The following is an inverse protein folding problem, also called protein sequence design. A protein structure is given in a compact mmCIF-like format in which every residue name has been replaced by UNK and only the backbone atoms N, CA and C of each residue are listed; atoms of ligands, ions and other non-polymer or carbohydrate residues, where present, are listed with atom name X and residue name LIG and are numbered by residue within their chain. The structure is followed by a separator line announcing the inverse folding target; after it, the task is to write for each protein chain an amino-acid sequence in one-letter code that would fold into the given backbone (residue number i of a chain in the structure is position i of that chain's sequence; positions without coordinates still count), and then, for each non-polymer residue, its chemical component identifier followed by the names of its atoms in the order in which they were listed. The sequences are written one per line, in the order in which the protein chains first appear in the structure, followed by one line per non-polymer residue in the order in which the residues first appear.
data_IF_028926831883
#
_entry.id   IF_028926831883
#
_cell.length_a   1.000
_cell.length_b   1.000
_cell.length_c   1.000
_cell.angle_alpha   90.00
_cell.angle_beta   90.00
_cell.angle_gamma   90.00
#
_symmetry.space_group_name_H-M   'P 1'
#
loop_
_entity.id
_entity.type
_entity.pdbx_description
1 polymer ?
#
# COMPACT_ATOMS: atom_id res chain seq x y z
N UNK A 1 -20.58 27.33 -9.79
CA UNK A 1 -20.70 27.60 -8.67
C UNK A 1 -20.84 26.47 -7.86
N UNK A 2 -20.31 26.06 -7.38
CA UNK A 2 -19.82 24.59 -6.50
C UNK A 2 -20.57 23.17 -6.55
N UNK A 3 -19.32 22.84 -6.87
CA UNK A 3 -19.94 21.31 -7.08
C UNK A 3 -20.09 20.50 -5.49
N UNK A 4 -20.66 19.39 -5.18
CA UNK A 4 -21.31 18.83 -4.03
C UNK A 4 -19.94 17.76 -3.67
N UNK A 5 -19.64 18.55 -2.30
CA UNK A 5 -18.67 18.04 -1.11
C UNK A 5 -18.75 16.57 -0.95
N UNK A 6 -18.72 15.54 -1.76
CA UNK A 6 -18.65 14.37 -1.47
C UNK A 6 -17.51 13.92 0.23
N UNK A 7 -18.01 14.15 0.69
CA UNK A 7 -16.75 13.50 2.04
C UNK A 7 -16.76 12.10 2.09
N UNK A 8 -15.65 11.42 1.31
CA UNK A 8 -15.05 10.26 1.11
C UNK A 8 -14.68 9.75 3.26
N UNK A 9 -14.80 9.42 3.96
CA UNK A 9 -14.70 8.58 4.53
C UNK A 9 -14.36 7.05 4.21
N UNK A 10 -13.60 6.85 3.64
CA UNK A 10 -13.31 5.34 3.44
C UNK A 10 -13.07 4.69 4.69
N UNK A 11 -13.66 3.25 4.34
CA UNK A 11 -13.53 2.58 5.55
C UNK A 11 -12.63 2.26 6.12
N UNK A 12 -12.52 2.18 7.34
CA UNK A 12 -11.54 1.53 8.11
C UNK A 12 -11.24 1.11 7.81
N UNK A 13 -10.06 0.39 7.75
CA UNK A 13 -9.32 -1.16 7.46
C UNK A 13 -10.31 -2.46 8.90
N UNK A 14 -10.83 -1.97 9.48
CA UNK A 14 -11.13 -2.58 10.75
C UNK A 14 -12.58 -3.35 10.31
N UNK A 15 -13.03 -3.34 9.45
CA UNK A 15 -14.34 -4.30 9.04
C UNK A 15 -14.75 -4.40 7.56
N UNK A 16 -13.73 -5.44 7.14
CA UNK A 16 -14.02 -5.85 6.01
C UNK A 16 -14.30 -7.58 6.17
N UNK A 17 -15.35 -8.31 6.13
CA UNK A 17 -15.24 -9.05 6.30
C UNK A 17 -15.51 -10.28 5.03
N UNK A 18 -15.18 -11.72 4.63
CA UNK A 18 -15.24 -12.76 3.84
C UNK A 18 -14.19 -12.79 3.20
N UNK A 19 -13.22 -13.64 3.07
CA UNK A 19 -13.08 -15.19 2.70
C UNK A 19 -12.26 -15.57 3.45
N UNK A 20 -12.96 -17.04 3.40
CA UNK A 20 -12.25 -18.56 3.76
C UNK A 20 -10.18 -19.26 4.50
N UNK A 21 -9.72 -18.52 3.42
CA UNK A 21 -8.59 -18.59 3.62
C UNK A 21 -7.76 -17.66 4.50
N UNK A 22 -8.01 -16.05 4.93
CA UNK A 22 -7.36 -15.18 5.78
C UNK A 22 -7.05 -16.18 7.28
N UNK A 23 -7.60 -17.58 7.50
CA UNK A 23 -7.37 -17.04 8.92
C UNK A 23 -5.68 -17.39 9.46
N UNK A 24 -4.84 -17.17 9.10
CA UNK A 24 -3.41 -16.82 9.51
C UNK A 24 -3.14 -15.50 9.53
N UNK A 25 -3.96 -14.71 8.86
CA UNK A 25 -3.60 -13.32 9.01
C UNK A 25 -4.41 -12.07 9.07
N UNK A 26 -5.69 -12.78 9.60
CA UNK A 26 -7.03 -11.63 10.20
C UNK A 26 -7.53 -11.76 11.53
N UNK A 27 -6.77 -12.31 11.96
CA UNK A 27 -6.77 -12.72 13.31
C UNK A 27 -6.15 -11.32 13.98
N UNK A 28 -6.16 -10.03 14.29
CA UNK A 28 -5.56 -8.73 14.91
C UNK A 28 -4.60 -7.91 13.90
N UNK A 29 -4.28 -8.04 12.85
CA UNK A 29 -3.01 -7.89 12.25
C UNK A 29 -3.67 -6.71 11.13
N UNK A 30 -3.88 -5.64 11.75
CA UNK A 30 -4.13 -4.04 10.90
C UNK A 30 -2.41 -4.07 10.32
N UNK A 31 -2.03 -2.17 10.35
CA UNK A 31 -1.16 -1.84 9.65
C UNK A 31 0.20 -2.45 9.86
N UNK A 32 0.38 -2.71 11.11
CA UNK A 32 1.87 -3.37 11.50
C UNK A 32 2.04 -4.48 10.70
N UNK A 33 1.12 -5.49 10.03
CA UNK A 33 0.97 -7.13 9.43
C UNK A 33 1.45 -6.18 8.15
N UNK A 34 0.83 -5.60 7.44
CA UNK A 34 1.15 -4.94 6.11
C UNK A 34 2.39 -4.21 6.26
N UNK A 35 2.81 -3.55 7.16
CA UNK A 35 4.16 -3.16 7.00
C UNK A 35 5.30 -4.02 7.31
N UNK A 36 5.31 -4.66 7.94
CA UNK A 36 5.95 -6.05 8.54
C UNK A 36 6.13 -7.02 6.54
N UNK A 37 5.26 -7.50 6.36
CA UNK A 37 5.28 -7.87 4.95
C UNK A 37 5.49 -7.07 3.64
N UNK A 38 5.32 -5.79 3.55
CA UNK A 38 6.12 -4.84 3.08
C UNK A 38 7.56 -4.74 2.97
N UNK A 39 8.08 -4.30 4.47
CA UNK A 39 9.51 -4.65 4.99
C UNK A 39 10.04 -5.99 4.07
N UNK A 40 9.54 -6.87 4.57
CA UNK A 40 10.63 -8.23 4.22
C UNK A 40 10.30 -8.54 2.97
N UNK A 41 9.14 -8.15 1.93
CA UNK A 41 9.58 -7.83 0.18
C UNK A 41 10.44 -7.09 -0.42
N UNK A 42 10.70 -5.75 0.23
CA UNK A 42 11.60 -5.09 -0.36
C UNK A 42 12.89 -5.39 0.41
N UNK A 43 13.20 -6.27 1.30
CA UNK A 43 14.59 -6.96 1.85
C UNK A 43 14.62 -7.84 1.04
N UNK A 44 13.54 -8.91 0.69
CA UNK A 44 13.98 -9.86 0.23
C UNK A 44 14.31 -9.65 -1.75
N UNK A 45 13.63 -8.61 -2.36
CA UNK A 45 13.94 -8.16 -3.68
C UNK A 45 12.13 -9.04 -4.19
N UNK A 46 11.50 -9.02 -3.74
CA UNK A 46 10.25 -10.34 -3.79
C UNK A 46 8.87 -9.01 -4.35
N UNK A 47 9.05 -8.19 -4.61
CA UNK A 47 8.08 -6.91 -5.19
C UNK A 47 8.07 -6.61 -6.50
N UNK A 48 7.18 -6.50 -7.25
CA UNK A 48 7.20 -6.10 -8.46
C UNK A 48 6.34 -4.63 -9.06
N UNK A 49 6.14 -3.79 -9.80
CA UNK A 49 5.88 -2.71 -10.30
C UNK A 49 4.38 -2.94 -11.01
N UNK A 50 3.28 -2.21 -10.85
CA UNK A 50 2.28 -2.24 -11.18
C UNK A 50 2.40 -1.42 -12.66
N UNK A 51 2.54 -2.42 -13.80
CA UNK A 51 2.32 -0.85 -15.40
C UNK A 51 1.07 -1.19 -15.73
N UNK A 52 1.03 0.52 -15.52
CA UNK A 52 -0.87 0.96 -16.10
C UNK A 52 -0.56 2.37 -16.42
N UNK A 53 -0.54 2.65 -18.07
CA UNK A 53 0.19 4.00 -18.70
C UNK A 53 1.32 4.67 -17.77
N UNK A 54 0.72 5.86 -17.45
CA UNK A 54 1.64 7.03 -16.68
C UNK A 54 1.94 6.82 -16.29
N UNK A 55 1.82 5.63 -15.21
CA UNK A 55 2.50 5.48 -13.64
C UNK A 55 3.69 5.46 -13.89
N UNK A 56 4.46 4.63 -14.87
CA UNK A 56 6.17 4.36 -14.90
C UNK A 56 6.95 5.79 -14.11
N UNK A 57 6.24 7.17 -14.81
CA UNK A 57 7.15 7.89 -14.29
C UNK A 57 6.95 8.34 -12.84
N UNK A 58 5.78 7.83 -12.12
CA UNK A 58 5.70 7.98 -10.61
C UNK A 58 6.16 7.09 -9.42
N UNK A 59 7.22 5.91 -10.11
CA UNK A 59 7.72 4.90 -9.11
C UNK A 59 9.21 5.25 -8.95
N UNK A 60 9.63 6.06 -8.49
CA UNK A 60 11.13 6.37 -8.04
C UNK A 60 11.55 4.87 -7.84
N UNK A 61 11.12 4.18 -7.30
CA UNK A 61 11.83 2.29 -7.34
C UNK A 61 11.54 1.95 -8.02
N UNK A 62 10.64 2.20 -9.03
CA UNK A 62 11.01 1.08 -9.97
C UNK A 62 12.17 1.75 -11.63
N UNK A 63 12.22 3.28 -11.29
CA UNK A 63 13.32 3.81 -12.22
C UNK A 63 14.65 4.25 -11.28
N UNK A 64 14.83 2.86 -10.41
CA UNK A 64 16.45 3.00 -9.67
C UNK A 64 16.86 4.28 -8.80
N UNK A 65 15.36 5.76 -9.01
CA UNK A 65 16.32 6.45 -8.59
C UNK A 65 16.37 6.83 -7.19
N UNK A 66 15.62 5.79 -6.23
CA UNK A 66 15.65 5.42 -4.79
C UNK A 66 15.76 3.79 -4.49
N UNK A 67 16.39 3.92 -3.53
CA UNK A 67 16.77 2.38 -3.44
C UNK A 67 15.76 1.94 -2.37
N UNK A 68 15.44 0.24 -2.34
CA UNK A 68 14.81 -0.24 -1.38
C UNK A 68 14.83 -0.16 -0.33
N UNK A 69 15.97 0.16 0.05
CA UNK A 69 16.45 0.55 1.53
C UNK A 69 15.93 2.13 2.09
N UNK A 70 15.95 2.87 1.16
CA UNK A 70 15.75 4.15 1.17
C UNK A 70 14.12 4.46 1.90
N UNK A 71 13.75 3.70 0.47
CA UNK A 71 11.96 2.99 0.72
C UNK A 71 11.58 2.33 2.44
N UNK A 72 12.85 1.81 2.61
CA UNK A 72 12.49 0.64 3.83
C UNK A 72 12.20 1.65 5.22
N UNK A 73 13.49 2.40 5.42
CA UNK A 73 13.10 3.54 6.19
C UNK A 73 12.39 4.48 5.80
N UNK A 74 11.58 4.92 5.45
CA UNK A 74 10.30 5.62 5.36
C UNK A 74 9.49 4.80 5.99
N UNK A 75 9.47 3.84 5.04
CA UNK A 75 8.37 2.97 6.09
C UNK A 75 8.23 2.41 7.22
N UNK A 76 9.75 2.34 7.88
CA UNK A 76 9.94 2.11 9.11
C UNK A 76 9.11 3.14 10.28
N UNK A 77 9.63 4.54 9.44
CA UNK A 77 9.18 5.42 10.28
C UNK A 77 7.36 5.84 10.62
N UNK A 78 7.26 5.22 9.67
CA UNK A 78 5.10 5.35 9.55
C UNK A 78 4.48 4.38 10.77
N UNK A 79 3.67 4.68 10.94
CA UNK A 79 2.77 4.50 12.20
C UNK A 79 1.37 4.10 11.67
N UNK A 80 0.66 3.96 12.52
CA UNK A 80 -0.99 3.73 11.87
C UNK A 80 -1.34 4.99 11.11
N UNK A 81 -1.22 6.34 12.02
CA UNK A 81 -1.82 7.47 11.85
C UNK A 81 -1.57 8.46 10.17
N UNK A 82 -0.36 7.39 9.61
CA UNK A 82 0.61 7.44 7.97
C UNK A 82 -0.07 6.85 7.39
N UNK A 83 -1.33 5.77 7.73
CA UNK A 83 -1.49 4.72 6.95
C UNK A 83 -2.72 4.78 6.51
N UNK A 84 -3.14 4.63 5.40
CA UNK A 84 -4.69 4.36 5.04
C UNK A 84 -5.07 3.24 3.78
N UNK A 85 -6.01 2.85 4.22
CA UNK A 85 -6.79 1.54 2.55
C UNK A 85 -7.68 2.26 2.12
N UNK A 86 -7.58 1.38 1.06
CA UNK A 86 -8.95 1.22 0.63
C UNK A 86 -9.46 0.05 -1.02
N UNK A 87 -10.55 -0.66 -0.84
CA UNK A 87 -10.95 -1.28 -1.87
C UNK A 87 -9.97 -1.10 -3.46
N UNK A 88 -9.71 -2.17 -4.34
CA UNK A 88 -8.70 -1.90 -5.28
C UNK A 88 -10.09 -1.93 -6.21
N UNK A 89 -10.02 -0.87 -6.91
CA UNK A 89 -11.45 -0.65 -8.12
C UNK A 89 -12.07 -1.48 -8.88
N UNK A 90 -10.89 -1.95 -9.42
CA UNK A 90 -11.55 -3.47 -10.26
C UNK A 90 -11.70 -4.65 -9.84
N UNK A 91 -10.84 -4.51 -8.20
CA UNK A 91 -10.73 -5.97 -7.90
C UNK A 91 -11.19 -5.56 -6.35
N UNK A 92 -12.52 -5.56 -5.76
CA UNK A 92 -12.86 -5.03 -4.50
C UNK A 92 -12.49 -5.78 -3.23
N UNK A 93 -12.07 -6.77 -3.64
CA UNK A 93 -11.80 -8.40 -2.40
C UNK A 93 -9.99 -7.62 -2.21
N UNK A 94 -9.21 -6.86 -3.24
CA UNK A 94 -7.96 -6.72 -3.01
C UNK A 94 -7.74 -5.55 -2.49
N UNK A 95 -7.09 -5.16 -0.94
CA UNK A 95 -6.96 -4.16 -0.76
C UNK A 95 -5.34 -3.66 -0.83
N UNK A 96 -5.98 -1.84 -1.22
CA UNK A 96 -4.78 -1.04 -1.55
C UNK A 96 -4.61 -0.12 -0.44
N UNK A 97 -3.04 -0.42 0.11
CA UNK A 97 -2.57 0.34 1.18
C UNK A 97 -1.81 1.75 0.68
N UNK A 98 -2.02 2.69 1.30
CA UNK A 98 -1.27 3.95 1.13
C UNK A 98 -0.28 4.31 2.40
N UNK A 99 1.01 4.97 2.10
CA UNK A 99 1.66 5.12 3.09
C UNK A 99 2.23 6.65 2.59
N UNK A 100 1.65 7.91 3.85
CA UNK A 100 1.94 9.31 3.61
C UNK A 100 2.84 9.75 5.08
N UNK A 101 4.31 10.58 4.63
CA UNK A 101 5.06 10.91 5.14
C UNK A 101 5.92 11.34 5.12
N UNK A 102 6.22 12.90 5.37
CA UNK A 102 7.26 13.56 5.02
C UNK A 102 7.10 13.97 3.57
N UNK A 103 6.35 13.96 2.98
CA UNK A 103 6.32 14.68 1.39
C UNK A 103 6.17 13.10 0.69
N UNK A 104 6.60 11.84 1.33
CA UNK A 104 6.15 10.30 0.70
C UNK A 104 4.67 10.62 0.02
N UNK A 105 5.02 9.23 -0.77
CA UNK A 105 3.14 8.85 -1.39
C UNK A 105 3.90 7.54 -1.61
N UNK A 106 3.75 6.36 -0.82
CA UNK A 106 3.63 5.02 -1.24
C UNK A 106 2.43 4.09 -1.24
N UNK A 107 2.42 3.49 -2.83
CA UNK A 107 1.11 2.93 -2.80
C UNK A 107 0.92 1.42 -3.02
N UNK A 108 0.72 0.28 -2.28
CA UNK A 108 0.83 -0.68 -2.63
C UNK A 108 -0.42 -1.98 -2.50
N UNK A 109 -0.51 -3.23 -2.73
CA UNK A 109 -1.22 -4.10 -2.52
C UNK A 109 -0.74 -5.45 -2.49
N UNK A 110 -1.20 -6.06 -1.78
CA UNK A 110 -0.51 -7.69 -1.93
C UNK A 110 -1.74 -8.49 -2.97
N UNK A 111 -0.53 -9.33 -3.78
CA UNK A 111 -1.25 -11.19 -4.40
C UNK A 111 -0.30 -11.53 -4.32
N UNK A 112 -0.56 -12.71 -3.08
CA UNK A 112 0.46 -13.57 -2.74
C UNK A 112 0.75 -14.43 -3.72
N UNK A 113 2.23 -14.20 -3.75
CA UNK A 113 2.96 -14.15 -2.77
C UNK A 113 3.76 -12.66 -2.74
N UNK A 114 3.19 -12.12 -3.52
CA UNK A 114 4.07 -10.63 -4.45
C UNK A 114 3.19 -9.26 -3.75
N UNK A 115 4.35 -8.31 -3.52
CA UNK A 115 3.92 -7.22 -2.95
C UNK A 115 3.77 -6.49 -4.33
N UNK A 116 3.08 -5.80 -4.24
CA UNK A 116 2.23 -4.13 -5.84
C UNK A 116 3.08 -3.38 -5.57
N UNK A 117 3.98 -2.68 -5.97
CA UNK A 117 3.63 -1.25 -5.83
C UNK A 117 2.77 -0.76 -6.99
N UNK A 118 1.84 0.15 -6.99
CA UNK A 118 1.40 0.96 -7.82
C UNK A 118 2.27 2.27 -7.77
N UNK A 119 2.66 3.22 -6.71
CA UNK A 119 3.78 4.13 -6.66
C UNK A 119 4.68 4.66 -5.76
N UNK A 120 5.70 4.86 -5.92
CA UNK A 120 6.91 5.57 -4.56
C UNK A 120 7.27 6.84 -5.18
N UNK A 121 6.97 7.83 -4.59
CA UNK A 121 7.43 9.40 -4.55
C UNK A 121 7.35 10.11 -3.93
N UNK A 122 7.74 11.53 -3.70
CA UNK A 122 8.01 12.21 -2.68
C UNK A 122 7.06 13.49 -3.26
#
# INVERSE_FOLDING_TARGET
MVAPLYRRTGPNCRNVRLFSYWSRMTMDNGFKAAKRALIAALESGNYLHAARGDITIKNLLAMGAVSARAVIEVIRSCSGAHHSCTAHHMAPEVIVHVLRRHGWYIKFYFIEPDTWFLSVHQ
#
